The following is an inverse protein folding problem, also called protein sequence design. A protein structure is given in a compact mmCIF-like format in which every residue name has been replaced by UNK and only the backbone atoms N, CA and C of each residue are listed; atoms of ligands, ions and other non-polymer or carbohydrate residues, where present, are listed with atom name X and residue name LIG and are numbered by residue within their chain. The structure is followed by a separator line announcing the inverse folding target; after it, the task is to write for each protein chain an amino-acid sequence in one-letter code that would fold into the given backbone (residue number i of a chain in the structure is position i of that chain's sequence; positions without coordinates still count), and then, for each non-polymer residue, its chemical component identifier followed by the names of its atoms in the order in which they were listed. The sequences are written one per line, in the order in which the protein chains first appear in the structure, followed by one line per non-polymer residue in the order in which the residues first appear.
data_IF_958609702630
#
_entry.id   IF_958609702630
#
_cell.length_a   1.000
_cell.length_b   1.000
_cell.length_c   1.000
_cell.angle_alpha   90.00
_cell.angle_beta   90.00
_cell.angle_gamma   90.00
#
_symmetry.space_group_name_H-M   'P 1'
#
loop_
_entity.id
_entity.type
_entity.pdbx_description
1 polymer ?
#
# COMPACT_ATOMS: atom_id res chain seq x y z
N UNK A 1 9.48 25.13 16.24
CA UNK A 1 10.08 24.37 15.19
C UNK A 1 9.15 22.64 15.32
N UNK A 2 8.78 22.53 14.37
CA UNK A 2 7.49 20.76 14.33
C UNK A 2 7.23 21.01 13.07
N UNK A 3 7.48 21.68 11.99
CA UNK A 3 7.14 21.65 10.86
C UNK A 3 7.41 19.76 10.28
N UNK A 4 8.58 18.92 10.03
CA UNK A 4 8.07 17.49 9.46
C UNK A 4 7.33 17.19 9.95
N UNK A 5 7.03 16.87 11.69
CA UNK A 5 7.02 15.92 12.09
C UNK A 5 5.21 15.84 12.11
N UNK A 6 4.45 16.99 11.54
CA UNK A 6 3.27 17.16 11.75
C UNK A 6 2.77 17.20 10.66
N UNK A 7 3.85 17.26 9.11
CA UNK A 7 3.20 17.04 8.22
C UNK A 7 3.88 15.37 7.64
N UNK A 8 4.21 14.80 8.34
CA UNK A 8 4.47 13.27 8.47
C UNK A 8 2.76 13.25 9.03
N UNK A 9 2.58 12.92 10.39
CA UNK A 9 1.48 12.94 10.89
C UNK A 9 0.53 13.15 10.26
N UNK A 10 0.18 14.25 9.07
CA UNK A 10 -1.08 14.58 8.44
C UNK A 10 -0.98 13.78 6.94
N UNK A 11 -0.10 13.33 6.93
CA UNK A 11 0.00 12.55 5.64
C UNK A 11 -0.42 11.09 5.67
N UNK A 12 -0.23 10.59 6.87
CA UNK A 12 -0.41 8.92 7.43
C UNK A 12 -2.14 8.87 7.54
N UNK A 13 -2.48 9.87 8.20
CA UNK A 13 -3.46 9.79 8.82
C UNK A 13 -4.47 9.89 7.73
N UNK A 14 -4.22 10.83 5.98
CA UNK A 14 -5.13 11.15 5.06
C UNK A 14 -5.35 9.95 4.27
N UNK A 15 -3.86 8.96 4.20
CA UNK A 15 -4.01 8.25 3.57
C UNK A 15 -4.88 6.60 4.29
N UNK A 16 -4.48 6.86 5.41
CA UNK A 16 -5.30 5.75 6.63
C UNK A 16 -7.05 6.00 6.12
N UNK A 17 -7.51 7.33 6.42
CA UNK A 17 -8.94 7.37 6.27
C UNK A 17 -9.26 7.48 4.81
N UNK A 18 -8.46 7.59 3.69
CA UNK A 18 -9.05 7.46 2.14
C UNK A 18 -8.14 6.85 1.49
N UNK A 19 -7.40 5.29 1.95
CA UNK A 19 -6.73 4.50 1.16
C UNK A 19 -6.81 4.37 -0.38
N UNK A 20 -6.13 4.66 -1.36
CA UNK A 20 -6.71 4.40 -2.39
C UNK A 20 -6.40 2.79 -2.87
N UNK A 21 -6.72 2.93 -4.08
CA UNK A 21 -7.37 1.28 -4.37
C UNK A 21 -7.89 0.54 -2.90
N UNK A 22 -8.58 0.79 -2.08
CA UNK A 22 -9.49 0.08 -0.94
C UNK A 22 -10.51 -0.46 -1.67
N UNK A 23 -10.95 -2.04 -1.47
CA UNK A 23 -11.90 -2.83 -1.89
C UNK A 23 -11.34 -3.90 -2.29
N UNK A 24 -11.89 -4.23 -2.93
CA UNK A 24 -11.53 -5.90 -3.73
C UNK A 24 -12.06 -5.76 -4.99
N UNK A 25 -10.83 -6.74 -6.01
CA UNK A 25 -11.79 -7.42 -7.38
C UNK A 25 -12.64 -8.63 -7.36
N UNK A 26 -13.33 -8.55 -8.05
CA UNK A 26 -13.60 -9.85 -8.23
C UNK A 26 -13.30 -10.84 -9.23
N UNK A 27 -13.22 -12.11 -8.83
CA UNK A 27 -12.51 -13.33 -9.40
C UNK A 27 -10.86 -12.92 -9.61
N UNK A 28 -10.33 -11.93 -9.10
CA UNK A 28 -8.92 -11.52 -9.62
C UNK A 28 -7.69 -12.80 -9.80
N UNK A 29 -6.79 -12.36 -10.97
CA UNK A 29 -5.65 -13.02 -11.04
C UNK A 29 -5.35 -13.74 -9.98
N UNK A 30 -4.87 -12.54 -9.17
CA UNK A 30 -3.90 -12.99 -7.97
C UNK A 30 -4.70 -12.51 -6.38
N UNK A 31 -4.75 -13.66 -5.21
CA UNK A 31 -5.33 -12.77 -4.30
C UNK A 31 -4.37 -13.15 -3.19
N UNK A 32 -3.77 -12.37 -2.50
CA UNK A 32 -2.80 -13.15 -1.57
C UNK A 32 -3.62 -12.23 0.25
N UNK A 33 -3.15 -12.90 0.87
CA UNK A 33 -3.32 -12.71 2.43
C UNK A 33 -2.26 -12.43 2.95
N UNK A 34 -2.29 -11.22 4.46
CA UNK A 34 -0.82 -11.16 5.26
C UNK A 34 -1.83 -11.07 6.43
N UNK A 35 -1.09 -10.95 7.96
CA UNK A 35 -0.85 -10.18 8.68
C UNK A 35 -0.34 -9.90 9.51
N UNK A 36 0.06 -9.34 10.55
CA UNK A 36 0.79 -9.16 11.69
C UNK A 36 0.25 -9.25 13.06
N UNK A 37 -0.12 -10.20 13.67
CA UNK A 37 -0.11 -10.66 14.73
C UNK A 37 0.20 -9.39 16.18
N UNK A 38 1.40 -8.96 16.03
CA UNK A 38 1.58 -7.87 16.72
C UNK A 38 0.61 -6.17 17.43
N UNK A 39 0.06 -6.16 15.99
CA UNK A 39 -0.20 -5.07 15.96
C UNK A 39 -1.88 -5.47 15.81
N UNK A 40 -2.53 -6.73 15.06
CA UNK A 40 -3.61 -7.18 14.59
C UNK A 40 -3.86 -6.64 13.22
N UNK A 41 -3.22 -6.19 12.45
CA UNK A 41 -2.87 -5.85 11.22
C UNK A 41 -3.18 -7.35 10.10
N UNK A 42 -4.02 -7.48 9.60
CA UNK A 42 -4.37 -8.07 8.57
C UNK A 42 -5.16 -7.57 7.15
N UNK A 43 -4.52 -7.79 6.35
CA UNK A 43 -4.46 -7.08 4.71
C UNK A 43 -4.76 -8.27 3.57
N UNK A 44 -5.16 -7.86 3.03
CA UNK A 44 -6.08 -9.28 1.36
C UNK A 44 -5.53 -8.10 0.40
N UNK A 45 -4.91 -8.81 -0.15
CA UNK A 45 -4.46 -8.16 -1.70
C UNK A 45 -4.76 -9.02 -2.88
N UNK A 46 -5.65 -7.65 -4.00
CA UNK A 46 -6.08 -8.44 -4.68
C UNK A 46 -5.40 -8.05 -6.47
N UNK A 47 -4.89 -8.72 -7.14
CA UNK A 47 -4.42 -8.27 -8.48
C UNK A 47 -4.73 -8.97 -9.66
N UNK A 48 -4.80 -8.01 -10.73
CA UNK A 48 -5.04 -8.46 -12.30
C UNK A 48 -3.76 -8.50 -13.07
N UNK A 49 -3.15 -9.02 -13.74
CA UNK A 49 -2.06 -8.93 -14.97
C UNK A 49 -2.75 -9.49 -15.92
N UNK A 50 -2.00 -8.61 -17.04
CA UNK A 50 -2.26 -8.44 -18.36
C UNK A 50 -1.14 -8.29 -18.96
N UNK A 51 -0.54 -9.28 -19.83
CA UNK A 51 0.59 -8.41 -20.67
C UNK A 51 1.79 -9.01 -19.64
N UNK A 52 1.77 -9.31 -18.43
CA UNK A 52 3.23 -8.79 -18.10
C UNK A 52 2.97 -8.07 -16.83
N UNK A 53 2.05 -7.22 -17.08
CA UNK A 53 1.93 -5.77 -16.05
C UNK A 53 0.48 -5.93 -15.35
N UNK A 54 0.43 -4.88 -13.86
CA UNK A 54 -0.40 -5.17 -13.26
C UNK A 54 -1.21 -4.18 -13.80
N UNK A 55 -2.50 -4.97 -14.37
CA UNK A 55 -3.72 -3.76 -14.68
C UNK A 55 -4.68 -3.17 -13.88
N UNK A 56 -4.95 -4.32 -12.82
CA UNK A 56 -5.51 -3.46 -11.53
C UNK A 56 -5.13 -4.11 -10.39
N UNK A 57 -5.06 -3.79 -9.26
CA UNK A 57 -4.88 -4.21 -7.84
C UNK A 57 -5.76 -2.99 -6.85
N UNK A 58 -5.99 -3.76 -5.83
CA UNK A 58 -7.17 -3.06 -4.65
C UNK A 58 -6.37 -4.47 -3.00
N UNK A 59 -6.81 -3.61 -2.68
CA UNK A 59 -6.59 -4.14 -1.02
C UNK A 59 -7.80 -4.20 0.01
N UNK A 60 -8.17 -4.64 0.71
CA UNK A 60 -9.06 -4.70 1.77
C UNK A 60 -8.51 -5.23 3.19
N UNK A 61 -9.18 -4.82 4.27
CA UNK A 61 -8.39 -5.33 5.91
C UNK A 61 -8.49 -4.29 6.89
N UNK A 62 -7.90 -4.62 7.99
CA UNK A 62 -7.67 -3.58 9.12
C UNK A 62 -6.58 -3.71 9.49
N UNK A 63 -5.96 -2.33 9.79
CA UNK A 63 -4.81 -2.31 9.92
C UNK A 63 -4.48 -1.41 10.63
N UNK A 64 -3.50 -1.06 11.71
CA UNK A 64 -3.07 0.30 11.94
C UNK A 64 -2.71 1.64 10.99
N UNK A 65 -2.75 3.03 11.20
CA UNK A 65 -3.19 4.07 10.07
C UNK A 65 -1.78 4.24 9.11
N UNK A 66 -0.45 3.39 10.25
CA UNK A 66 0.48 3.28 9.37
C UNK A 66 0.85 2.16 8.32
N UNK A 67 0.00 1.30 8.52
CA UNK A 67 -0.15 0.33 7.84
C UNK A 67 -1.07 0.33 6.70
N UNK A 68 -2.24 0.95 7.03
CA UNK A 68 -3.28 1.34 5.91
C UNK A 68 -2.38 2.37 4.97
N UNK A 69 -2.10 3.07 5.76
CA UNK A 69 -1.32 4.35 4.49
C UNK A 69 -0.63 3.59 3.35
N UNK A 70 0.80 2.80 4.30
CA UNK A 70 1.78 1.76 3.46
C UNK A 70 1.14 1.43 2.11
N UNK A 71 -0.18 0.58 2.79
CA UNK A 71 -0.42 -0.46 2.03
C UNK A 71 -1.39 0.32 0.80
N UNK A 72 -2.26 1.05 0.61
CA UNK A 72 -2.61 2.50 -0.27
C UNK A 72 -1.53 2.62 -1.07
N UNK A 73 -0.10 3.32 -0.36
CA UNK A 73 0.76 3.96 -1.18
C UNK A 73 1.47 2.95 -2.36
N UNK A 74 1.75 1.49 -1.56
CA UNK A 74 2.14 0.36 -2.53
C UNK A 74 1.91 -0.05 -3.73
N UNK A 75 0.03 0.02 -3.52
CA UNK A 75 -0.72 -0.58 -4.42
C UNK A 75 -1.23 1.17 -5.56
N UNK A 76 -0.71 1.98 -5.48
CA UNK A 76 -0.12 3.47 -6.06
C UNK A 76 0.90 2.96 -6.91
N UNK A 77 1.68 2.69 -6.50
CA UNK A 77 3.44 2.13 -6.74
C UNK A 77 3.11 1.08 -7.75
N UNK A 78 3.01 0.23 -7.41
CA UNK A 78 2.50 -1.12 -8.15
C UNK A 78 1.84 -0.86 -9.51
N UNK A 79 0.20 -0.48 -9.61
CA UNK A 79 -0.81 -0.29 -10.57
C UNK A 79 0.17 0.46 -11.69
N UNK A 80 0.10 -0.81 -13.24
CA UNK A 80 0.76 -0.03 -14.19
C UNK A 80 2.22 -0.52 -14.48
N UNK A 81 2.59 -1.21 -13.35
CA UNK A 81 4.38 -1.65 -13.56
C UNK A 81 4.40 -3.09 -13.88
N UNK A 82 5.06 -3.49 -14.29
CA UNK A 82 5.25 -4.70 -14.85
C UNK A 82 6.06 -5.77 -13.76
N UNK A 83 5.86 -6.90 -13.59
CA UNK A 83 5.96 -7.93 -12.61
C UNK A 83 7.07 -7.73 -11.82
N UNK A 84 8.41 -7.59 -13.04
CA UNK A 84 9.80 -7.11 -12.74
C UNK A 84 9.69 -6.01 -11.80
N UNK A 85 9.29 -4.83 -12.43
CA UNK A 85 9.36 -3.64 -11.77
C UNK A 85 8.81 -3.49 -10.37
N UNK A 86 7.65 -4.01 -10.24
CA UNK A 86 6.92 -4.58 -8.74
C UNK A 86 7.72 -5.33 -8.19
N UNK A 87 8.26 -6.27 -8.72
CA UNK A 87 9.30 -7.33 -7.65
C UNK A 87 10.66 -6.42 -7.29
N UNK A 88 11.29 -4.98 -7.48
CA UNK A 88 12.33 -4.17 -7.37
C UNK A 88 11.72 -2.92 -6.25
N UNK A 89 10.76 -3.09 -6.27
CA UNK A 89 10.19 -2.05 -5.45
C UNK A 89 10.27 -2.59 -3.40
N UNK A 90 11.03 -1.10 -3.04
CA UNK A 90 11.67 -1.81 -2.02
C UNK A 90 11.04 -0.64 -0.61
N UNK A 91 11.17 -1.40 0.16
CA UNK A 91 10.96 -0.22 2.05
C UNK A 91 10.86 1.07 1.39
N UNK A 92 12.01 2.13 1.05
CA UNK A 92 11.81 2.94 1.01
C UNK A 92 11.53 3.67 -0.10
N UNK A 93 11.23 3.14 -1.25
CA UNK A 93 10.18 3.48 -1.74
C UNK A 93 8.53 4.07 -1.56
N UNK A 94 8.48 2.84 -1.01
CA UNK A 94 6.65 3.11 -0.12
C UNK A 94 7.05 4.38 0.87
N UNK A 95 8.02 4.28 1.87
CA UNK A 95 8.42 5.35 2.73
C UNK A 95 8.57 6.92 2.43
N UNK A 96 9.35 6.68 1.25
CA UNK A 96 9.56 7.85 0.23
C UNK A 96 8.14 9.02 -0.04
N UNK A 97 7.02 8.12 -0.57
CA UNK A 97 5.97 8.77 -0.69
C UNK A 97 5.01 9.34 0.49
N UNK A 98 5.55 8.66 1.66
CA UNK A 98 4.92 9.32 3.17
C UNK A 98 5.70 9.83 3.87
N UNK A 99 7.03 10.49 2.87
CA UNK A 99 7.85 11.46 3.55
C UNK A 99 8.91 10.77 4.60
N UNK A 100 8.34 9.65 5.02
CA UNK A 100 9.28 8.73 6.21
C UNK A 100 10.50 8.51 5.62
N UNK A 101 11.38 9.08 5.02
CA UNK A 101 12.40 8.59 4.63
C UNK A 101 13.70 8.22 5.72
N UNK A 102 13.14 8.84 6.82
CA UNK A 102 14.56 8.70 7.59
C UNK A 102 14.33 7.76 8.76
N UNK A 103 13.00 6.33 7.79
CA UNK A 103 12.75 5.67 9.25
C UNK A 103 13.09 4.41 9.03
#
# INVERSE_FOLDING_TARGET
MSGNADIYHEMIVDYSRHPSNFGKIENPTIKYHDSNPLCGDSIDIYMNVENEKVSDIKFSGRGCAICLACTSVLTEIVKGKSIDEARKIQKNDVLGELGLENL
#
